data_IF_103221264598
#
_entry.id   IF_103221264598
#
_cell.length_a   1.000
_cell.length_b   1.000
_cell.length_c   1.000
_cell.angle_alpha   90.00
_cell.angle_beta   90.00
_cell.angle_gamma   90.00
#
_symmetry.space_group_name_H-M   'P 1'
#
loop_
_entity.id
_entity.type
_entity.pdbx_description
1 polymer ?
#
# COMPACT_ATOMS: atom_id res chain seq x y z
N UNK A 1 -14.01 38.07 -33.86
CA UNK A 1 -13.23 37.32 -33.60
C UNK A 1 -11.79 37.09 -32.57
N UNK A 2 -11.88 38.13 -31.66
CA UNK A 2 -10.94 37.66 -30.41
C UNK A 2 -11.11 36.53 -29.77
N UNK A 3 -12.79 36.51 -29.68
CA UNK A 3 -12.88 35.51 -28.25
C UNK A 3 -12.79 34.33 -28.49
N UNK A 4 -12.66 33.61 -30.17
CA UNK A 4 -12.34 32.37 -30.23
C UNK A 4 -10.97 32.11 -29.92
N UNK A 5 -10.23 33.03 -30.14
CA UNK A 5 -8.68 32.69 -29.94
C UNK A 5 -7.94 32.96 -28.19
N UNK A 6 -9.21 33.71 -27.26
CA UNK A 6 -8.80 33.60 -25.90
C UNK A 6 -9.39 31.57 -25.32
N UNK A 7 -10.35 31.66 -25.85
CA UNK A 7 -11.07 30.01 -25.37
C UNK A 7 -10.06 29.22 -25.98
N UNK A 8 -9.50 28.74 -26.88
CA UNK A 8 -8.58 27.91 -27.53
C UNK A 8 -7.50 27.89 -26.24
N UNK A 9 -7.10 28.91 -25.43
CA UNK A 9 -6.05 29.10 -24.83
C UNK A 9 -6.15 28.19 -23.61
N UNK A 10 -7.28 28.58 -23.15
CA UNK A 10 -8.17 28.30 -21.90
C UNK A 10 -7.96 26.54 -21.83
N UNK A 11 -8.70 26.07 -22.90
CA UNK A 11 -8.88 25.03 -23.43
C UNK A 11 -7.60 23.97 -23.66
N UNK A 12 -6.38 24.53 -23.80
CA UNK A 12 -5.40 24.01 -23.96
C UNK A 12 -4.03 23.88 -22.85
N UNK A 13 -4.22 25.08 -21.55
CA UNK A 13 -4.17 24.77 -20.43
C UNK A 13 -5.02 23.98 -19.56
N UNK A 14 -6.20 23.65 -19.67
CA UNK A 14 -6.73 23.08 -18.88
C UNK A 14 -6.40 21.55 -19.27
N UNK A 15 -5.99 21.31 -20.46
CA UNK A 15 -5.70 20.19 -21.00
C UNK A 15 -4.19 19.77 -20.58
N UNK A 16 -3.17 20.62 -20.21
CA UNK A 16 -1.87 20.23 -20.07
C UNK A 16 -1.98 20.26 -18.21
N UNK A 17 -2.97 20.61 -17.65
CA UNK A 17 -3.23 20.27 -16.16
C UNK A 17 -3.59 18.80 -16.06
N UNK A 18 -4.44 18.68 -16.90
CA UNK A 18 -4.88 16.99 -16.46
C UNK A 18 -3.62 15.93 -16.97
N UNK A 19 -3.14 16.34 -18.13
CA UNK A 19 -1.89 15.35 -17.71
C UNK A 19 -0.98 15.43 -16.73
N UNK A 20 -0.92 15.92 -15.99
CA UNK A 20 -0.38 15.97 -14.51
C UNK A 20 -1.06 15.07 -13.71
N UNK A 21 -0.98 13.62 -14.12
CA UNK A 21 -1.14 12.54 -13.07
C UNK A 21 -0.40 12.54 -12.45
N UNK A 22 0.10 12.75 -11.33
CA UNK A 22 1.66 12.14 -10.48
C UNK A 22 1.16 11.16 -10.58
N UNK A 23 1.52 10.54 -11.27
CA UNK A 23 1.92 8.82 -11.03
C UNK A 23 2.79 8.59 -9.55
N UNK A 24 2.15 8.18 -8.82
CA UNK A 24 2.33 7.70 -7.47
C UNK A 24 2.76 6.91 -7.52
N UNK A 25 4.27 6.48 -7.41
CA UNK A 25 5.27 5.45 -7.02
C UNK A 25 4.37 4.46 -6.50
N UNK A 26 3.91 3.30 -6.84
CA UNK A 26 3.32 2.36 -5.79
C UNK A 26 4.15 2.07 -3.93
N UNK A 27 3.84 2.63 -3.64
CA UNK A 27 4.41 2.42 -2.22
C UNK A 27 5.01 1.21 -1.37
N UNK A 28 5.86 1.05 -2.00
CA UNK A 28 6.46 -0.41 -1.44
C UNK A 28 5.78 -0.84 -0.52
N UNK A 29 5.16 -2.53 -0.18
CA UNK A 29 4.40 -2.65 0.99
C UNK A 29 5.49 -3.71 1.40
N UNK A 30 5.90 -3.72 2.70
CA UNK A 30 6.61 -5.21 3.49
C UNK A 30 5.37 -5.29 4.55
N UNK A 31 5.21 -6.80 3.60
CA UNK A 31 4.49 -7.87 4.24
C UNK A 31 4.86 -8.83 5.53
N UNK A 32 4.76 -8.90 6.80
CA UNK A 32 5.09 -9.25 7.46
C UNK A 32 4.40 -10.82 8.14
N UNK A 33 4.48 -11.88 8.09
CA UNK A 33 4.13 -12.70 8.54
C UNK A 33 4.51 -13.24 9.88
N UNK A 34 3.91 -13.48 10.97
CA UNK A 34 3.71 -13.94 12.47
C UNK A 34 3.29 -15.08 12.75
N UNK A 35 3.55 -16.27 12.88
CA UNK A 35 2.96 -17.58 13.62
C UNK A 35 2.58 -17.07 15.28
N UNK A 36 1.00 -17.45 15.28
CA UNK A 36 1.18 -17.61 16.26
C UNK A 36 0.78 -18.94 16.99
N UNK A 37 1.32 -18.57 18.66
CA UNK A 37 1.13 -19.71 19.84
C UNK A 37 -0.16 -19.96 20.44
N UNK A 38 -0.99 -18.94 20.26
CA UNK A 38 -1.88 -18.49 21.34
C UNK A 38 -3.00 -18.29 20.44
N UNK A 39 -4.15 -17.78 20.95
CA UNK A 39 -5.36 -17.34 19.93
C UNK A 39 -4.83 -16.34 19.08
N UNK A 40 -5.27 -15.83 18.03
CA UNK A 40 -4.96 -14.92 17.20
C UNK A 40 -5.20 -13.15 18.12
N UNK A 41 -6.81 -13.65 18.16
CA UNK A 41 -7.45 -12.46 19.01
C UNK A 41 -6.25 -11.92 20.27
N UNK A 42 -5.53 -12.50 20.98
CA UNK A 42 -4.90 -12.19 22.02
C UNK A 42 -3.08 -11.83 21.60
N UNK A 43 -2.50 -12.18 20.51
CA UNK A 43 -1.50 -12.19 20.00
C UNK A 43 -1.43 -10.88 19.04
N UNK A 44 -2.22 -10.45 17.84
CA UNK A 44 -2.41 -8.91 17.78
C UNK A 44 -1.87 -7.68 18.31
N UNK A 45 -2.54 -7.50 19.61
CA UNK A 45 -2.34 -6.49 20.05
C UNK A 45 -1.12 -6.53 20.77
N UNK A 46 -0.22 -7.68 20.95
CA UNK A 46 1.58 -8.09 21.33
C UNK A 46 2.45 -7.53 20.27
N UNK A 47 1.78 -7.40 19.07
CA UNK A 47 2.68 -7.30 17.88
C UNK A 47 2.19 -6.04 17.08
N UNK A 48 1.17 -5.37 17.81
CA UNK A 48 0.85 -3.95 17.37
C UNK A 48 2.03 -2.58 17.68
N UNK A 49 2.60 -2.57 18.50
CA UNK A 49 3.75 -1.75 18.72
C UNK A 49 5.32 -1.78 17.88
N UNK A 50 5.05 -3.50 17.61
CA UNK A 50 6.15 -3.52 16.65
C UNK A 50 5.60 -3.07 14.84
N UNK A 51 5.01 -3.50 14.56
CA UNK A 51 3.86 -2.87 13.42
C UNK A 51 4.03 -1.24 13.56
N UNK A 52 3.92 -0.44 14.44
CA UNK A 52 3.58 0.66 14.47
C UNK A 52 5.51 1.24 14.72
N UNK A 53 6.11 0.59 15.45
CA UNK A 53 7.37 0.82 15.34
C UNK A 53 8.00 1.01 13.45
N UNK A 54 7.98 0.44 13.19
CA UNK A 54 8.49 -0.60 11.87
C UNK A 54 7.81 0.79 10.85
N UNK A 55 6.58 0.97 10.51
CA UNK A 55 5.77 1.72 9.79
C UNK A 55 6.98 3.36 10.40
N UNK A 56 6.66 4.00 11.53
CA UNK A 56 7.48 5.00 11.95
C UNK A 56 8.94 5.18 11.42
N UNK A 57 9.83 3.93 11.05
CA UNK A 57 11.00 3.36 11.12
C UNK A 57 10.87 3.00 9.76
N UNK A 58 10.45 2.80 8.61
CA UNK A 58 10.54 2.42 7.17
C UNK A 58 9.77 3.73 6.46
N UNK A 59 9.36 4.93 6.97
CA UNK A 59 8.36 6.12 6.46
C UNK A 59 8.27 5.86 5.08
N UNK A 60 8.38 5.79 3.66
CA UNK A 60 7.49 5.45 2.32
C UNK A 60 7.26 4.01 1.98
N UNK A 61 7.30 3.44 3.51
CA UNK A 61 7.20 1.72 3.04
C UNK A 61 5.70 1.71 3.96
N UNK A 62 4.83 0.85 3.23
CA UNK A 62 3.90 0.70 3.90
C UNK A 62 3.65 -1.06 4.77
N UNK A 63 3.72 -0.64 5.34
CA UNK A 63 4.08 -2.14 6.81
C UNK A 63 2.79 -2.91 7.09
N UNK A 64 2.55 -4.32 6.46
CA UNK A 64 1.38 -5.00 6.65
C UNK A 64 1.91 -6.15 7.58
N UNK A 65 1.85 -6.03 8.58
CA UNK A 65 1.90 -7.35 9.54
C UNK A 65 0.76 -8.01 10.02
N UNK A 66 0.65 -9.03 9.72
CA UNK A 66 -0.31 -10.12 10.33
C UNK A 66 0.03 -11.22 11.06
N UNK A 67 -0.44 -12.02 11.88
CA UNK A 67 -0.68 -12.75 12.62
C UNK A 67 -1.06 -14.08 12.11
N UNK A 68 -1.30 -15.00 11.82
CA UNK A 68 -1.11 -16.33 11.21
C UNK A 68 -1.50 -17.63 12.20
N UNK A 69 -2.34 -18.39 12.41
CA UNK A 69 -2.15 -19.59 12.91
C UNK A 69 -1.91 -20.54 11.80
N UNK A 70 -1.00 -21.87 12.42
CA UNK A 70 -0.57 -22.75 11.42
C UNK A 70 -1.48 -23.10 10.12
N UNK A 71 -2.50 -22.73 9.95
CA UNK A 71 -3.62 -23.20 8.88
C UNK A 71 -2.95 -21.91 7.91
N UNK A 72 -3.61 -21.04 8.51
CA UNK A 72 -3.65 -19.48 7.77
C UNK A 72 -2.10 -19.25 6.98
N UNK A 73 -1.08 -19.45 7.77
CA UNK A 73 0.12 -19.93 7.23
C UNK A 73 0.58 -20.38 6.15
N UNK A 74 0.31 -21.56 6.33
CA UNK A 74 0.68 -22.76 5.13
C UNK A 74 -0.37 -22.19 3.86
N UNK A 75 -1.72 -21.95 4.09
CA UNK A 75 -2.34 -20.95 2.97
C UNK A 75 -1.83 -20.28 2.18
N UNK A 76 -0.97 -19.22 3.17
CA UNK A 76 -0.30 -18.08 2.68
C UNK A 76 0.80 -17.69 1.55
N UNK A 77 1.20 -19.08 2.27
CA UNK A 77 2.53 -19.77 1.96
C UNK A 77 2.49 -20.51 0.29
N UNK A 78 1.52 -20.89 0.37
CA UNK A 78 0.76 -22.02 -1.03
C UNK A 78 0.43 -21.05 -2.03
N UNK A 79 -0.16 -19.85 -1.61
CA UNK A 79 -0.69 -18.63 -2.50
C UNK A 79 0.88 -17.95 -3.19
N UNK A 80 1.47 -17.88 -2.37
CA UNK A 80 3.22 -17.24 -2.67
C UNK A 80 3.98 -18.07 -3.21
N UNK A 81 3.85 -19.35 -3.65
CA UNK A 81 4.89 -20.27 -4.55
C UNK A 81 3.63 -19.96 -6.00
N UNK A 82 2.48 -19.92 -5.94
CA UNK A 82 2.06 -20.21 -7.27
C UNK A 82 2.44 -18.82 -8.25
N UNK A 83 2.77 -17.74 -7.77
CA UNK A 83 2.97 -16.39 -8.38
C UNK A 83 4.39 -16.50 -9.02
N UNK A 84 5.03 -17.50 -8.46
CA UNK A 84 6.28 -17.10 -9.03
C UNK A 84 6.72 -18.34 -10.14
#
# INVERSE_FOLDING_TARGET
MTALCRWLWVVALILTLSGLTAQAEPTPTLAIGVLAHRPIALENPLWQPLADYLQRSLGDVRVMLQVYDFAGMEKRFSIARSIW
#
